data_IF_687832484459
#
_entry.id   IF_687832484459
#
_cell.length_a   1.000
_cell.length_b   1.000
_cell.length_c   1.000
_cell.angle_alpha   90.00
_cell.angle_beta   90.00
_cell.angle_gamma   90.00
#
_symmetry.space_group_name_H-M   'P 1'
#
loop_
_entity.id
_entity.type
_entity.pdbx_description
1 polymer ?
#
# COMPACT_ATOMS: atom_id res chain seq x y z
N UNK A 1 -20.07 -34.08 7.91
CA UNK A 1 -20.33 -32.70 8.52
C UNK A 1 -18.57 -32.12 8.27
N UNK A 2 -18.58 -30.87 7.83
CA UNK A 2 -16.50 -30.43 7.30
C UNK A 2 -15.93 -29.58 8.61
N UNK A 3 -16.56 -30.38 10.09
CA UNK A 3 -15.95 -31.27 11.07
C UNK A 3 -15.27 -32.16 10.75
N UNK A 4 -15.10 -33.08 9.63
CA UNK A 4 -14.21 -33.50 9.22
C UNK A 4 -13.01 -32.82 8.40
N UNK A 5 -11.76 -33.70 8.64
CA UNK A 5 -10.79 -33.61 7.96
C UNK A 5 -11.25 -33.66 6.32
N UNK A 6 -12.22 -34.18 5.76
CA UNK A 6 -12.19 -34.16 3.97
C UNK A 6 -13.00 -33.22 3.50
N UNK A 7 -13.87 -32.16 4.34
CA UNK A 7 -13.71 -30.91 3.78
C UNK A 7 -16.07 -30.57 2.81
N UNK A 8 -15.80 -30.23 1.83
CA UNK A 8 -17.10 -29.78 1.06
C UNK A 8 -17.48 -31.40 0.25
N UNK A 9 -16.98 -32.13 0.06
CA UNK A 9 -16.83 -33.56 0.29
C UNK A 9 -17.41 -34.29 0.91
N UNK A 10 -18.14 -34.51 2.38
CA UNK A 10 -18.53 -35.27 3.56
C UNK A 10 -19.25 -36.11 3.19
N UNK A 11 -20.75 -36.45 2.27
CA UNK A 11 -21.11 -37.27 2.09
C UNK A 11 -20.94 -38.55 1.12
N UNK A 12 -19.29 -37.86 0.94
CA UNK A 12 -18.85 -39.26 -0.70
C UNK A 12 -18.15 -40.17 0.29
N UNK A 13 -17.73 -41.02 0.07
CA UNK A 13 -16.62 -41.78 0.22
C UNK A 13 -15.39 -41.61 -0.68
N UNK A 14 -14.39 -41.71 0.52
CA UNK A 14 -12.63 -41.35 0.18
C UNK A 14 -12.31 -42.27 -0.70
N UNK A 15 -12.84 -43.33 -1.62
CA UNK A 15 -12.90 -43.52 -2.89
C UNK A 15 -13.31 -42.30 -3.96
N UNK A 16 -14.76 -42.14 -3.70
CA UNK A 16 -15.49 -41.34 -4.27
C UNK A 16 -14.79 -39.30 -4.18
N UNK A 17 -14.14 -39.17 -3.03
CA UNK A 17 -13.73 -37.69 -3.58
C UNK A 17 -12.55 -37.83 -4.14
N UNK A 18 -11.53 -38.77 -4.49
CA UNK A 18 -10.93 -38.92 -4.78
C UNK A 18 -10.98 -38.94 -7.02
N UNK A 19 -11.94 -39.84 -6.80
CA UNK A 19 -12.60 -39.65 -8.20
C UNK A 19 -13.02 -38.51 -9.06
N UNK A 20 -13.67 -37.51 -7.98
CA UNK A 20 -14.65 -36.25 -8.47
C UNK A 20 -13.24 -35.41 -8.62
N UNK A 21 -12.32 -35.27 -7.70
CA UNK A 21 -10.86 -34.32 -7.97
C UNK A 21 -9.86 -34.74 -9.01
N UNK A 22 -10.22 -36.02 -9.22
CA UNK A 22 -9.33 -36.34 -10.59
C UNK A 22 -10.25 -35.85 -11.69
N UNK A 23 -11.58 -35.77 -12.03
CA UNK A 23 -12.29 -35.60 -12.63
C UNK A 23 -12.31 -33.57 -12.63
N UNK A 24 -12.56 -33.14 -11.94
CA UNK A 24 -12.32 -31.80 -11.49
C UNK A 24 -11.08 -31.54 -11.96
N UNK A 25 -9.96 -32.00 -11.97
CA UNK A 25 -8.32 -31.52 -12.17
C UNK A 25 -8.59 -31.61 -13.78
N UNK A 26 -8.89 -32.67 -14.35
CA UNK A 26 -9.14 -33.23 -15.57
C UNK A 26 -9.58 -31.79 -16.64
N UNK A 27 -10.94 -31.59 -16.01
CA UNK A 27 -11.67 -30.84 -16.30
C UNK A 27 -11.39 -29.15 -16.34
N UNK A 28 -10.95 -28.75 -15.56
CA UNK A 28 -10.42 -27.83 -15.27
C UNK A 28 -8.98 -27.43 -16.13
N UNK A 29 -8.03 -28.56 -16.89
CA UNK A 29 -7.26 -28.85 -17.38
C UNK A 29 -7.59 -28.67 -19.27
N UNK A 30 -8.90 -28.74 -19.52
CA UNK A 30 -9.49 -28.81 -20.79
C UNK A 30 -9.84 -27.32 -20.63
N UNK A 31 -10.66 -27.27 -19.60
CA UNK A 31 -10.59 -25.68 -19.92
C UNK A 31 -9.89 -24.52 -19.80
N UNK A 32 -8.51 -24.97 -19.44
CA UNK A 32 -7.45 -23.52 -19.65
C UNK A 32 -6.90 -24.01 -21.52
N UNK A 33 -6.91 -24.80 -21.99
CA UNK A 33 -6.53 -24.91 -22.98
C UNK A 33 -7.66 -24.93 -24.19
N UNK A 34 -8.86 -24.17 -23.93
CA UNK A 34 -9.22 -23.88 -24.85
C UNK A 34 -9.33 -23.24 -25.39
N UNK A 35 -8.92 -22.44 -25.60
CA UNK A 35 -8.24 -21.45 -26.33
C UNK A 35 -6.97 -21.53 -27.65
N UNK A 36 -6.57 -22.22 -27.32
CA UNK A 36 -5.59 -23.38 -28.06
C UNK A 36 -6.26 -24.36 -29.05
N UNK A 37 -7.34 -25.33 -28.00
CA UNK A 37 -7.98 -27.12 -28.78
C UNK A 37 -9.22 -26.40 -29.30
N UNK A 38 -9.70 -25.61 -29.22
CA UNK A 38 -11.27 -25.03 -29.07
C UNK A 38 -12.51 -25.81 -28.59
N UNK A 39 -11.73 -26.95 -27.55
CA UNK A 39 -13.16 -27.70 -26.92
C UNK A 39 -13.88 -27.48 -25.49
N UNK A 40 -14.33 -26.89 -25.69
CA UNK A 40 -15.30 -26.91 -24.57
C UNK A 40 -15.69 -27.92 -23.49
N UNK A 41 -16.05 -27.70 -22.59
CA UNK A 41 -15.91 -28.37 -21.35
C UNK A 41 -17.50 -28.46 -21.04
N UNK A 42 -18.21 -29.49 -20.76
CA UNK A 42 -19.57 -29.86 -20.58
C UNK A 42 -20.17 -29.50 -19.23
N UNK A 43 -20.93 -28.45 -19.18
CA UNK A 43 -21.37 -28.07 -17.81
C UNK A 43 -22.19 -29.74 -16.89
N UNK A 44 -22.37 -30.53 -17.76
CA UNK A 44 -23.20 -31.63 -16.96
C UNK A 44 -21.93 -32.57 -17.07
N UNK A 45 -20.69 -32.08 -17.32
CA UNK A 45 -19.63 -33.11 -16.46
C UNK A 45 -19.14 -32.94 -15.04
N UNK A 46 -19.17 -31.46 -14.80
CA UNK A 46 -18.93 -30.56 -13.45
C UNK A 46 -19.76 -31.99 -12.39
N UNK A 47 -18.89 -32.14 -11.42
CA UNK A 47 -19.36 -32.89 -10.22
C UNK A 47 -19.69 -31.73 -9.21
N UNK A 48 -21.34 -31.94 -9.13
CA UNK A 48 -21.71 -30.89 -7.81
C UNK A 48 -21.74 -30.87 -6.40
N UNK A 49 -21.65 -30.09 -5.53
CA UNK A 49 -21.22 -30.18 -4.56
C UNK A 49 -23.07 -30.45 -4.05
N UNK A 50 -22.87 -31.71 -2.98
CA UNK A 50 -23.84 -32.27 -2.27
C UNK A 50 -23.99 -31.34 -0.89
N UNK A 51 -23.52 -30.08 -0.50
CA UNK A 51 -23.61 -29.69 0.67
C UNK A 51 -24.72 -27.92 0.12
N UNK A 52 -25.56 -28.11 0.99
CA UNK A 52 -26.33 -26.55 0.35
C UNK A 52 -25.21 -25.56 1.46
N UNK A 53 -24.61 -25.83 1.76
CA UNK A 53 -24.02 -24.51 3.20
C UNK A 53 -22.30 -24.42 2.43
N UNK A 54 -22.06 -23.32 2.54
CA UNK A 54 -20.63 -23.16 2.45
C UNK A 54 -19.69 -22.82 3.13
N UNK A 55 -18.67 -22.63 2.73
CA UNK A 55 -17.67 -22.30 3.67
C UNK A 55 -17.63 -20.88 4.31
N UNK A 56 -16.98 -20.14 5.60
CA UNK A 56 -17.30 -19.31 6.00
C UNK A 56 -16.09 -18.39 5.28
N UNK A 57 -15.27 -18.98 4.63
CA UNK A 57 -14.36 -18.03 3.72
C UNK A 57 -14.67 -17.32 2.28
N UNK A 58 -15.93 -18.44 1.83
CA UNK A 58 -16.20 -17.91 0.79
C UNK A 58 -17.50 -17.02 1.25
N UNK A 59 -17.88 -16.03 2.24
CA UNK A 59 -18.82 -15.49 2.74
C UNK A 59 -18.65 -14.21 2.40
N UNK A 60 -19.61 -13.51 1.75
CA UNK A 60 -19.77 -11.74 1.30
C UNK A 60 -18.59 -10.97 2.50
N UNK A 61 -18.29 -10.50 2.18
CA UNK A 61 -17.44 -9.23 3.28
C UNK A 61 -18.46 -8.30 4.18
N UNK A 62 -19.16 -8.40 3.60
CA UNK A 62 -20.32 -7.97 4.66
C UNK A 62 -21.39 -8.77 4.87
N UNK A 63 -21.30 -9.63 5.91
CA UNK A 63 -23.01 -10.12 6.05
C UNK A 63 -23.99 -9.75 6.22
N UNK A 64 -25.01 -9.92 5.57
CA UNK A 64 -26.72 -9.70 6.11
C UNK A 64 -27.17 -11.00 6.75
N UNK A 65 -27.05 -10.62 7.90
CA UNK A 65 -27.45 -11.64 8.81
C UNK A 65 -27.89 -13.09 8.98
N UNK A 66 -27.47 -13.78 8.37
CA UNK A 66 -27.98 -15.08 7.88
C UNK A 66 -26.90 -15.98 8.28
N UNK A 67 -26.38 -16.52 9.61
CA UNK A 67 -25.15 -17.41 9.81
C UNK A 67 -25.66 -19.01 9.18
N UNK A 68 -26.99 -19.31 8.26
CA UNK A 68 -27.23 -20.53 8.55
C UNK A 68 -26.67 -21.21 6.83
N UNK A 69 -26.48 -20.04 5.97
CA UNK A 69 -25.69 -20.49 5.00
C UNK A 69 -24.42 -21.00 5.19
N UNK A 70 -23.68 -20.26 5.58
CA UNK A 70 -21.75 -20.53 5.83
C UNK A 70 -21.70 -21.38 7.07
N UNK A 71 -20.25 -22.18 7.04
CA UNK A 71 -20.15 -22.75 8.46
C UNK A 71 -18.97 -22.57 8.27
N UNK A 72 -18.17 -23.00 9.98
CA UNK A 72 -17.06 -22.80 10.38
C UNK A 72 -16.33 -23.54 9.12
N UNK A 73 -15.17 -23.24 8.65
CA UNK A 73 -14.20 -24.15 8.10
C UNK A 73 -13.12 -24.66 9.18
N UNK A 74 -12.55 -25.54 9.10
CA UNK A 74 -11.57 -26.39 10.25
C UNK A 74 -10.17 -26.42 9.65
N UNK A 75 -10.53 -25.99 7.96
CA UNK A 75 -9.36 -26.09 7.40
C UNK A 75 -8.20 -24.73 7.44
N UNK A 76 -6.74 -25.00 7.20
CA UNK A 76 -6.05 -23.55 7.65
C UNK A 76 -6.41 -22.80 6.79
N UNK A 77 -7.28 -22.66 5.60
CA UNK A 77 -7.71 -21.38 5.05
C UNK A 77 -8.87 -20.93 5.40
N UNK A 78 -10.16 -21.56 6.45
CA UNK A 78 -10.53 -21.34 7.09
C UNK A 78 -9.97 -20.52 8.62
N UNK A 79 -8.93 -21.02 9.38
CA UNK A 79 -8.36 -20.62 10.60
C UNK A 79 -7.26 -19.50 9.71
N UNK A 80 -7.26 -19.06 8.60
CA UNK A 80 -6.34 -17.91 8.17
C UNK A 80 -7.24 -17.10 8.05
N UNK A 81 -8.63 -17.50 7.44
CA UNK A 81 -9.19 -16.08 6.82
C UNK A 81 -9.95 -15.47 8.12
N UNK A 82 -9.91 -16.14 9.52
CA UNK A 82 -10.33 -15.97 10.91
C UNK A 82 -9.49 -15.38 11.52
N UNK A 83 -8.44 -15.52 11.41
CA UNK A 83 -7.14 -14.52 12.09
C UNK A 83 -6.53 -13.67 11.60
N UNK A 84 -7.08 -13.58 10.41
CA UNK A 84 -6.85 -12.16 9.13
C UNK A 84 -8.02 -11.41 9.89
N UNK A 85 -7.97 -10.64 10.98
CA UNK A 85 -8.71 -9.26 11.08
C UNK A 85 -8.34 -7.82 10.70
N UNK A 86 -8.41 -7.42 9.51
CA UNK A 86 -7.88 -6.38 9.06
C UNK A 86 -9.25 -5.03 9.58
N UNK A 87 -8.70 -4.88 10.79
CA UNK A 87 -9.47 -3.58 11.40
C UNK A 87 -9.83 -2.84 10.49
N UNK A 88 -11.15 -3.02 9.83
CA UNK A 88 -11.49 -1.23 8.83
C UNK A 88 -10.39 0.04 9.76
N UNK A 89 -10.10 0.82 9.76
CA UNK A 89 -9.19 2.12 10.20
C UNK A 89 -10.74 2.88 10.97
N UNK A 90 -10.37 2.89 12.29
CA UNK A 90 -11.52 3.12 13.08
C UNK A 90 -11.11 4.63 12.81
N UNK A 91 -12.46 4.97 11.77
CA UNK A 91 -12.43 6.54 11.15
C UNK A 91 -12.61 7.36 12.58
N UNK A 92 -12.87 6.78 14.17
CA UNK A 92 -13.08 7.19 15.16
C UNK A 92 -11.68 7.95 16.19
N UNK A 93 -11.00 7.11 15.49
CA UNK A 93 -9.55 7.37 15.62
C UNK A 93 -8.34 7.74 14.55
N UNK A 94 -9.28 8.35 13.76
CA UNK A 94 -8.61 9.49 12.88
C UNK A 94 -8.03 10.63 14.07
N UNK A 95 -6.67 10.65 14.72
CA UNK A 95 -6.38 10.83 15.48
C UNK A 95 -6.37 12.16 15.46
N UNK A 96 -6.83 12.93 16.79
CA UNK A 96 -7.18 13.89 16.81
C UNK A 96 -6.74 15.29 16.15
N UNK A 97 -7.71 15.36 15.56
CA UNK A 97 -8.15 16.94 14.30
C UNK A 97 -7.18 18.03 14.56
N UNK A 98 -6.43 17.87 15.02
CA UNK A 98 -4.87 18.68 16.07
C UNK A 98 -4.90 19.71 14.27
N UNK A 99 -5.25 20.54 13.96
CA UNK A 99 -5.33 21.47 12.68
C UNK A 99 -4.19 21.05 12.28
N UNK A 100 -3.98 20.74 10.97
CA UNK A 100 -2.61 20.09 10.63
C UNK A 100 -2.18 21.43 9.76
N UNK A 101 -1.56 22.70 10.81
CA UNK A 101 -1.09 23.89 9.83
C UNK A 101 0.36 23.28 9.94
N UNK A 102 0.81 23.43 8.94
CA UNK A 102 2.43 23.28 8.48
C UNK A 102 2.76 23.97 8.94
N UNK A 103 3.63 23.62 9.85
CA UNK A 103 4.75 24.88 10.22
C UNK A 103 5.23 25.80 9.45
N UNK A 104 5.13 27.05 9.79
CA UNK A 104 6.17 28.12 8.82
C UNK A 104 7.10 27.82 8.30
N UNK A 105 7.37 28.23 6.80
CA UNK A 105 8.82 28.08 6.04
C UNK A 105 10.22 28.85 7.54
N UNK A 106 10.09 29.98 7.91
CA UNK A 106 10.69 30.47 9.19
C UNK A 106 10.78 29.83 9.99
N UNK A 107 9.84 28.49 10.24
CA UNK A 107 10.09 27.93 12.02
C UNK A 107 10.67 26.70 10.71
N UNK A 108 10.66 25.71 10.04
CA UNK A 108 11.24 25.01 9.00
C UNK A 108 13.03 25.56 9.26
N UNK A 109 13.33 26.63 8.65
CA UNK A 109 14.44 26.97 8.35
C UNK A 109 15.84 26.84 9.90
N UNK A 110 14.60 27.66 10.88
CA UNK A 110 14.86 27.67 12.15
C UNK A 110 15.59 26.48 12.97
N UNK A 111 14.67 25.21 12.31
CA UNK A 111 15.15 23.63 12.70
C UNK A 111 16.04 22.94 12.07
N UNK A 112 16.34 23.24 10.66
CA UNK A 112 17.44 22.90 9.70
C UNK A 112 18.92 23.75 10.22
N UNK A 113 18.55 24.85 10.81
CA UNK A 113 19.97 25.87 11.12
C UNK A 113 20.30 25.35 12.27
N UNK A 114 19.47 24.84 13.24
CA UNK A 114 19.57 24.57 14.68
C UNK A 114 19.76 22.81 14.64
N UNK A 115 19.79 22.34 14.02
CA UNK A 115 20.14 21.05 13.29
C UNK A 115 19.02 20.02 14.07
N UNK A 116 17.33 20.96 14.65
CA UNK A 116 16.94 20.11 15.47
C UNK A 116 15.44 18.84 15.08
N UNK A 117 16.36 17.60 14.80
CA UNK A 117 15.79 16.62 13.92
C UNK A 117 16.28 15.61 15.30
N UNK A 118 15.61 14.28 14.85
CA UNK A 118 15.41 13.37 15.98
C UNK A 118 17.37 12.75 16.17
N UNK A 119 17.18 12.57 17.16
CA UNK A 119 18.52 12.42 17.39
C UNK A 119 19.43 11.30 17.55
N UNK A 120 18.23 9.99 17.41
CA UNK A 120 18.12 8.71 17.21
C UNK A 120 17.78 7.86 16.35
N UNK A 121 17.29 8.62 15.00
CA UNK A 121 17.24 8.02 13.93
C UNK A 121 17.97 7.30 12.78
N UNK A 122 17.94 5.76 13.35
CA UNK A 122 18.66 4.80 12.69
C UNK A 122 18.99 4.98 11.06
N UNK A 123 17.83 5.46 10.22
CA UNK A 123 17.87 5.62 9.08
C UNK A 123 18.74 6.61 8.44
N UNK A 124 18.32 7.41 9.08
CA UNK A 124 19.20 9.44 9.21
C UNK A 124 20.81 8.59 9.31
N UNK A 125 20.89 7.93 10.55
CA UNK A 125 22.22 7.57 11.01
C UNK A 125 23.24 6.67 9.62
N UNK A 126 22.38 6.32 9.29
CA UNK A 126 22.98 4.99 7.77
C UNK A 126 23.26 5.84 6.79
N UNK A 127 22.18 6.61 6.47
CA UNK A 127 22.11 7.57 5.61
C UNK A 127 23.18 8.21 4.80
N UNK A 128 23.45 9.30 6.41
CA UNK A 128 24.74 9.98 6.95
C UNK A 128 25.45 9.49 6.03
N UNK A 129 26.26 8.20 7.11
CA UNK A 129 27.53 7.94 6.73
C UNK A 129 27.59 7.45 5.39
N UNK A 130 26.68 7.59 4.03
CA UNK A 130 26.77 7.11 2.92
C UNK A 130 26.85 8.53 2.33
N UNK A 131 26.12 9.86 2.54
CA UNK A 131 26.45 11.24 1.41
C UNK A 131 27.38 11.55 2.00
N UNK A 132 27.99 11.47 3.58
CA UNK A 132 29.21 12.32 3.48
C UNK A 132 30.20 12.72 2.68
N UNK A 133 30.66 11.04 2.25
CA UNK A 133 31.62 11.57 1.00
C UNK A 133 31.37 12.50 -0.35
N UNK A 134 29.88 12.93 -0.58
CA UNK A 134 29.12 13.74 -1.43
C UNK A 134 28.92 15.04 -1.40
N UNK A 135 28.97 15.18 -0.30
CA UNK A 135 28.17 16.69 0.52
C UNK A 135 29.16 17.09 1.63
N UNK A 136 29.87 17.94 1.45
CA UNK A 136 31.01 18.94 2.38
C UNK A 136 30.09 19.36 3.75
N UNK A 137 28.82 19.49 3.34
CA UNK A 137 28.13 19.95 5.04
C UNK A 137 26.85 19.21 4.86
N UNK A 138 26.59 18.40 5.73
CA UNK A 138 25.22 17.68 5.49
C UNK A 138 24.27 17.61 6.39
N UNK A 139 24.76 19.47 7.42
CA UNK A 139 23.94 19.70 8.25
C UNK A 139 23.68 21.51 7.73
N UNK A 140 23.96 21.95 6.83
CA UNK A 140 23.79 23.52 6.39
C UNK A 140 23.44 23.39 4.90
N UNK A 141 21.95 24.17 4.86
CA UNK A 141 21.38 24.04 3.51
C UNK A 141 20.91 25.71 3.78
N UNK A 142 21.27 26.33 2.73
CA UNK A 142 20.18 27.34 2.36
C UNK A 142 19.05 27.88 2.26
N UNK A 143 17.72 28.58 2.72
CA UNK A 143 16.76 28.93 2.39
C UNK A 143 16.17 28.19 1.18
N UNK A 144 16.84 28.87 0.08
CA UNK A 144 16.79 28.37 -1.23
C UNK A 144 16.94 27.45 -1.96
N UNK A 145 17.12 26.70 -0.58
CA UNK A 145 16.87 24.85 -1.02
C UNK A 145 16.12 24.25 -0.44
N UNK A 146 15.63 24.81 0.71
CA UNK A 146 14.60 24.64 2.16
C UNK A 146 13.43 24.55 1.24
N UNK A 147 13.24 26.08 0.64
CA UNK A 147 11.59 26.25 0.60
C UNK A 147 11.24 26.02 -0.63
N UNK A 148 11.76 25.39 -1.68
CA UNK A 148 11.44 24.40 -2.87
C UNK A 148 11.11 22.97 -2.53
N UNK A 149 11.70 22.58 -2.21
CA UNK A 149 11.47 21.41 -1.16
C UNK A 149 10.42 21.38 0.11
N UNK A 150 10.07 22.19 0.72
CA UNK A 150 9.09 22.82 1.74
C UNK A 150 7.64 22.75 0.71
N UNK A 151 8.16 23.01 0.09
CA UNK A 151 6.85 23.57 -0.87
C UNK A 151 6.20 22.09 -1.69
N UNK A 152 7.23 21.62 -2.04
CA UNK A 152 6.88 20.22 -2.58
C UNK A 152 6.25 19.06 -1.81
N UNK A 153 6.51 19.50 -0.54
CA UNK A 153 6.35 18.17 0.37
C UNK A 153 4.49 18.59 0.43
N UNK A 154 4.60 20.23 1.15
CA UNK A 154 3.02 20.37 1.40
C UNK A 154 2.29 20.39 0.05
N UNK A 155 2.93 20.57 -1.39
CA UNK A 155 1.39 19.67 -2.30
C UNK A 155 2.02 18.37 -2.56
N UNK A 156 2.73 17.72 -2.10
CA UNK A 156 2.36 16.20 -2.07
C UNK A 156 1.30 15.74 -1.17
N UNK A 157 1.43 16.49 0.20
CA UNK A 157 0.69 16.02 1.27
C UNK A 157 -0.92 16.10 0.78
N UNK A 158 -0.81 17.71 0.33
CA UNK A 158 -2.20 18.30 0.12
C UNK A 158 -2.99 17.57 -1.54
N UNK A 159 -1.76 16.61 -2.01
CA UNK A 159 -2.56 15.70 -3.26
C UNK A 159 -2.74 14.39 -2.76
N UNK A 160 -2.42 14.19 -1.75
CA UNK A 160 -2.19 12.83 -1.44
C UNK A 160 -3.98 12.71 -0.44
N UNK A 161 -3.68 13.56 0.17
CA UNK A 161 -5.14 14.17 1.04
C UNK A 161 -6.26 14.05 -0.04
N UNK A 162 -6.53 14.45 -0.95
CA UNK A 162 -7.29 14.73 -1.80
C UNK A 162 -7.12 13.45 -2.66
N UNK A 163 -6.24 12.71 -3.28
CA UNK A 163 -6.57 11.34 -3.47
C UNK A 163 -6.87 10.39 -2.65
N UNK A 164 -6.74 10.15 -1.36
CA UNK A 164 -7.49 9.49 0.18
C UNK A 164 -9.21 10.06 -0.14
N UNK A 165 -9.52 10.87 -0.31
CA UNK A 165 -10.87 11.11 0.21
C UNK A 165 -11.10 10.74 -1.31
N UNK A 166 -10.84 11.35 -2.25
CA UNK A 166 -11.81 10.75 -3.66
C UNK A 166 -12.03 9.13 -3.64
N UNK A 167 -10.51 8.11 -3.64
CA UNK A 167 -11.12 7.11 -3.73
C UNK A 167 -11.24 6.60 -2.51
N UNK A 168 -12.09 7.16 -1.37
CA UNK A 168 -12.29 5.83 -0.32
C UNK A 168 -13.87 5.53 -0.62
N UNK A 169 -13.94 4.21 -0.24
CA UNK A 169 -15.29 3.39 -0.19
C UNK A 169 -16.35 3.80 0.49
N UNK A 170 -15.46 4.87 2.00
CA UNK A 170 -17.12 4.74 2.70
C UNK A 170 -17.85 6.14 3.01
N UNK A 171 -18.96 5.91 2.69
CA UNK A 171 -19.91 7.28 2.30
C UNK A 171 -20.11 8.39 3.95
N UNK A 172 -18.96 8.17 4.31
CA UNK A 172 -19.37 9.09 5.60
C UNK A 172 -18.67 10.07 5.45
N UNK A 173 -19.00 11.16 6.11
CA UNK A 173 -18.54 12.60 6.33
C UNK A 173 -17.18 12.72 7.24
N UNK A 174 -16.30 13.13 6.32
CA UNK A 174 -14.66 13.03 6.71
C UNK A 174 -14.07 11.48 6.38
N UNK A 175 -14.59 10.55 5.98
CA UNK A 175 -14.18 9.09 5.47
C UNK A 175 -12.90 9.66 4.20
N UNK A 176 -11.28 9.11 4.53
CA UNK A 176 -10.59 9.09 3.79
C UNK A 176 -9.66 7.42 4.22
N UNK A 177 -9.10 7.03 3.01
CA UNK A 177 -8.23 6.16 3.20
C UNK A 177 -6.88 6.42 3.60
N UNK A 178 -6.66 5.93 4.19
CA UNK A 178 -5.14 5.70 5.12
C UNK A 178 -4.24 5.95 4.15
N UNK A 179 -2.87 6.04 4.83
CA UNK A 179 -1.80 7.40 3.73
C UNK A 179 -1.20 5.65 3.26
N UNK A 180 -1.09 4.19 4.16
CA UNK A 180 -0.74 2.70 4.33
C UNK A 180 -1.47 2.37 3.32
N UNK A 181 -2.37 2.80 3.22
CA UNK A 181 -3.65 2.00 1.99
C UNK A 181 -3.21 2.75 0.63
N UNK A 182 -2.93 3.86 0.19
CA UNK A 182 -2.71 4.20 -0.60
C UNK A 182 -0.85 3.79 -1.51
N UNK A 183 -0.10 3.80 -0.02
CA UNK A 183 0.95 3.11 -0.22
C UNK A 183 1.21 1.79 -0.72
N UNK A 184 0.34 1.01 -0.31
CA UNK A 184 0.39 -0.49 -0.45
C UNK A 184 -0.66 -0.77 -1.95
N UNK A 185 -1.16 0.55 -2.14
CA UNK A 185 -2.30 0.20 -3.23
C UNK A 185 -3.40 -0.48 -3.03
N UNK A 186 -4.16 -0.53 -1.66
CA UNK A 186 -4.95 -1.32 -1.01
C UNK A 186 -6.18 -0.62 -0.55
N UNK A 187 -7.51 -0.54 -0.42
CA UNK A 187 -8.19 -0.51 0.23
C UNK A 187 -9.08 -1.58 1.34
N UNK A 188 -9.15 -1.36 2.53
CA UNK A 188 -9.19 -2.27 3.40
C UNK A 188 -10.41 -1.95 3.82
N UNK A 189 -11.29 -0.96 3.26
CA UNK A 189 -13.11 -1.11 3.88
C UNK A 189 -13.59 -2.03 2.79
N UNK A 190 -14.43 -3.20 3.66
CA UNK A 190 -15.59 -4.01 3.52
C UNK A 190 -16.45 -3.01 2.39
N UNK A 191 -16.89 -3.77 1.51
CA UNK A 191 -18.02 -3.58 0.52
C UNK A 191 -18.86 -4.52 -0.26
N UNK A 192 -20.11 -4.38 -0.54
CA UNK A 192 -20.60 -5.23 -0.85
C UNK A 192 -20.57 -5.33 -2.49
N UNK A 193 -19.68 -4.57 -2.84
CA UNK A 193 -19.23 -4.47 -4.79
C UNK A 193 -18.18 -4.56 -4.75
N UNK A 194 -17.19 -5.76 -4.51
CA UNK A 194 -15.76 -6.06 -4.51
C UNK A 194 -15.34 -5.53 -6.07
N UNK A 195 -16.35 -5.75 -7.12
CA UNK A 195 -16.04 -5.09 -8.57
C UNK A 195 -15.68 -3.56 -8.72
N UNK A 196 -16.59 -2.72 -7.99
CA UNK A 196 -16.26 -1.20 -7.57
C UNK A 196 -15.09 -1.48 -6.65
N UNK A 197 -14.72 -1.76 -6.03
CA UNK A 197 -13.41 -2.02 -5.27
C UNK A 197 -12.01 -1.93 -5.91
N UNK A 198 -12.34 -3.04 -6.86
CA UNK A 198 -11.06 -3.30 -7.54
C UNK A 198 -10.72 -2.46 -8.60
N UNK A 199 -11.93 -1.79 -9.34
CA UNK A 199 -11.91 0.12 -9.71
C UNK A 199 -11.34 0.89 -9.47
N UNK A 200 -11.79 1.04 -8.32
CA UNK A 200 -11.35 2.42 -7.42
C UNK A 200 -9.54 1.56 -6.96
N UNK A 201 -9.33 0.77 -6.83
CA UNK A 201 -7.93 0.82 -6.60
C UNK A 201 -6.89 0.87 -7.85
N UNK A 202 -7.51 -0.12 -9.00
CA UNK A 202 -6.22 0.51 -10.13
C UNK A 202 -6.45 1.90 -10.51
N UNK A 203 -7.48 2.59 -10.26
CA UNK A 203 -7.47 4.21 -10.85
C UNK A 203 -6.55 5.13 -9.15
N UNK A 204 -6.80 4.38 -8.65
CA UNK A 204 -6.14 5.17 -7.46
C UNK A 204 -4.42 5.26 -7.55
N UNK A 205 -3.88 3.43 -7.95
CA UNK A 205 -2.86 3.28 -8.25
C UNK A 205 -1.82 4.32 -9.23
N UNK A 206 -2.80 4.22 -10.36
CA UNK A 206 -2.52 5.03 -11.26
C UNK A 206 -2.19 6.72 -10.74
N UNK A 207 -3.60 6.94 -10.15
CA UNK A 207 -3.19 8.55 -9.49
C UNK A 207 -2.10 8.70 -8.43
N UNK A 208 -2.00 7.75 -8.07
CA UNK A 208 -0.57 7.38 -6.87
C UNK A 208 0.56 7.56 -7.41
N UNK A 209 0.86 6.88 -8.62
CA UNK A 209 1.91 6.74 -9.80
C UNK A 209 2.43 8.34 -10.26
N UNK A 210 1.01 8.70 -10.73
CA UNK A 210 1.44 10.49 -11.00
C UNK A 210 1.97 11.22 -10.43
N UNK A 211 1.29 10.87 -8.60
CA UNK A 211 1.32 11.95 -7.89
C UNK A 211 3.02 11.34 -7.36
N UNK A 212 3.49 10.33 -7.08
CA UNK A 212 4.61 10.18 -6.93
C UNK A 212 5.59 10.57 -8.21
N UNK A 213 5.16 10.08 -9.32
CA UNK A 213 6.58 10.85 -10.45
C UNK A 213 6.26 12.78 -10.17
N UNK A 214 5.51 13.47 -9.94
CA UNK A 214 5.60 14.66 -9.63
C UNK A 214 6.21 15.37 -8.83
N UNK A 215 5.99 14.41 -7.66
CA UNK A 215 6.84 14.72 -6.19
C UNK A 215 8.70 14.76 -6.80
N UNK A 216 8.87 13.38 -7.09
CA UNK A 216 9.81 12.77 -7.44
C UNK A 216 10.95 14.34 -8.37
N UNK A 217 10.01 14.22 -9.14
CA UNK A 217 10.43 15.27 -10.21
C UNK A 217 10.96 16.56 -9.77
N UNK A 218 9.98 17.34 -8.76
CA UNK A 218 10.36 18.22 -8.24
C UNK A 218 11.05 18.08 -7.40
N UNK A 219 11.11 16.75 -6.90
CA UNK A 219 12.61 16.55 -5.70
C UNK A 219 13.89 16.93 -6.06
N UNK A 220 13.58 16.25 -7.19
CA UNK A 220 15.35 16.16 -7.96
C UNK A 220 15.41 17.39 -8.98
N UNK A 221 14.61 18.28 -9.56
CA UNK A 221 14.80 18.83 -10.13
C UNK A 221 15.70 20.08 -10.53
N UNK A 222 16.98 19.65 -10.76
CA UNK A 222 18.57 20.28 -10.94
C UNK A 222 18.53 20.65 -12.34
N UNK A 223 18.75 21.71 -12.21
CA UNK A 223 19.07 22.18 -13.65
C UNK A 223 20.51 21.81 -15.11
N UNK A 224 20.85 20.45 -14.26
CA UNK A 224 22.30 20.30 -15.00
C UNK A 224 22.63 18.90 -14.49
N UNK A 225 21.75 17.86 -14.22
CA UNK A 225 21.69 16.81 -13.64
C UNK A 225 23.07 16.50 -12.78
N UNK A 226 23.13 17.55 -12.08
CA UNK A 226 24.53 17.57 -10.88
C UNK A 226 23.72 16.21 -9.93
N UNK A 227 24.42 15.06 -10.28
CA UNK A 227 23.73 14.18 -8.91
C UNK A 227 24.09 14.64 -7.53
N UNK A 228 25.27 15.37 -7.14
CA UNK A 228 25.95 15.89 -6.02
C UNK A 228 24.36 16.30 -5.59
N UNK A 229 23.79 17.40 -6.26
CA UNK A 229 22.86 18.33 -6.13
C UNK A 229 21.24 17.30 -6.08
N UNK A 230 21.34 16.37 -6.84
CA UNK A 230 20.18 15.48 -6.16
C UNK A 230 20.21 14.86 -5.23
N UNK A 231 21.44 14.53 -4.43
CA UNK A 231 21.89 13.21 -3.37
C UNK A 231 21.44 14.60 -2.09
N UNK A 232 21.73 16.20 -2.39
CA UNK A 232 21.71 17.15 -1.11
C UNK A 232 20.04 17.26 -1.61
N UNK A 233 19.53 17.67 -2.15
CA UNK A 233 18.09 18.43 -2.23
C UNK A 233 16.79 16.76 -1.93
N UNK A 234 17.33 15.52 -2.17
CA UNK A 234 17.01 14.22 -1.55
C UNK A 234 17.00 14.33 0.04
N UNK A 235 18.17 14.32 0.21
CA UNK A 235 18.55 14.33 1.57
C UNK A 235 17.83 15.59 2.72
N UNK A 236 18.18 16.50 2.09
CA UNK A 236 16.72 17.44 2.78
C UNK A 236 15.35 17.65 2.72
N UNK A 237 15.13 16.68 1.05
CA UNK A 237 13.29 15.72 1.17
C UNK A 237 13.42 15.12 2.67
N UNK A 238 14.30 14.14 2.55
CA UNK A 238 14.49 13.10 3.77
C UNK A 238 14.16 13.90 5.45
N UNK A 239 15.26 14.81 5.27
CA UNK A 239 14.93 15.57 6.13
C UNK A 239 13.44 16.72 7.39
N UNK A 240 12.93 16.60 5.73
CA UNK A 240 11.98 17.62 5.83
C UNK A 240 10.21 16.82 6.49
N UNK A 241 10.68 15.34 5.48
CA UNK A 241 9.44 14.22 6.28
C UNK A 241 9.77 14.26 7.86
N UNK A 242 10.65 14.36 8.20
CA UNK A 242 11.10 13.98 9.58
C UNK A 242 11.37 14.70 10.97
N UNK A 243 10.29 16.26 10.20
CA UNK A 243 10.22 17.21 11.22
C UNK A 243 8.85 17.21 11.90
N UNK A 244 7.58 16.28 10.84
CA UNK A 244 6.44 15.98 12.37
C UNK A 244 6.38 14.51 11.53
N UNK A 245 6.96 13.38 11.87
CA UNK A 245 7.03 12.27 11.84
C UNK A 245 5.74 11.58 11.75
N UNK A 246 5.16 11.93 12.63
CA UNK A 246 3.53 10.96 12.66
C UNK A 246 2.62 11.84 11.93
N UNK A 247 3.08 13.16 11.17
CA UNK A 247 2.06 13.51 10.63
C UNK A 247 1.72 12.59 9.16
N UNK A 248 0.65 13.06 8.95
CA UNK A 248 0.12 12.68 7.33
C UNK A 248 0.80 12.93 6.45
N UNK A 249 1.57 12.50 5.48
CA UNK A 249 1.99 12.26 4.34
C UNK A 249 3.69 12.45 4.12
N UNK A 250 4.00 12.15 5.97
CA UNK A 250 5.47 12.38 6.21
C UNK A 250 6.14 11.38 5.93
N UNK A 251 5.45 10.11 6.04
CA UNK A 251 6.46 8.64 6.15
C UNK A 251 6.80 8.55 4.47
N UNK A 252 5.76 8.53 3.96
CA UNK A 252 5.83 8.27 2.38
C UNK A 252 5.92 9.07 1.58
N UNK A 253 6.41 10.23 1.94
CA UNK A 253 7.11 11.36 1.38
C UNK A 253 8.57 11.12 1.81
N UNK A 254 8.82 10.76 3.12
CA UNK A 254 10.40 10.45 3.20
C UNK A 254 10.77 8.72 2.50
N UNK A 255 10.19 8.10 2.51
CA UNK A 255 10.26 6.82 1.55
C UNK A 255 10.31 7.45 0.46
N UNK A 256 9.72 8.44 -0.32
CA UNK A 256 10.20 8.86 -1.82
C UNK A 256 11.40 9.47 -1.58
N UNK A 257 12.23 10.31 -0.62
CA UNK A 257 13.27 10.91 -0.97
C UNK A 257 14.55 9.76 -0.55
N UNK A 258 13.72 9.16 0.29
CA UNK A 258 15.33 7.72 0.85
C UNK A 258 15.25 7.04 -1.17
N UNK A 259 14.43 6.48 -1.89
CA UNK A 259 14.59 6.20 -3.22
C UNK A 259 15.37 7.51 -3.71
N UNK A 260 14.79 8.51 -3.90
CA UNK A 260 15.10 9.37 -4.91
C UNK A 260 16.87 9.07 -4.60
N UNK A 261 17.53 9.82 -3.14
CA UNK A 261 18.46 9.63 -2.78
C UNK A 261 19.22 8.33 -3.09
N UNK A 262 19.22 7.09 -2.83
CA UNK A 262 19.47 5.97 -2.87
C UNK A 262 20.26 5.33 -4.43
N UNK A 263 19.06 6.31 -5.32
CA UNK A 263 19.40 6.33 -6.98
C UNK A 263 20.85 7.20 -7.07
N UNK A 264 20.35 8.14 -6.81
CA UNK A 264 21.47 9.55 -6.82
C UNK A 264 23.02 8.99 -5.94
N UNK A 265 23.03 8.58 -5.19
CA UNK A 265 24.39 7.72 -4.52
C UNK A 265 24.48 6.14 -5.12
N UNK A 266 24.07 5.76 -6.27
CA UNK A 266 24.17 4.57 -6.52
C UNK A 266 24.99 4.79 -7.99
N UNK A 267 24.16 5.81 -8.47
CA UNK A 267 24.59 6.66 -9.71
C UNK A 267 26.04 7.44 -9.94
N UNK A 268 26.69 8.02 -8.54
CA UNK A 268 27.85 8.28 -8.12
C UNK A 268 28.74 7.67 -7.32
N UNK A 269 28.33 6.73 -7.00
CA UNK A 269 29.32 5.04 -6.62
C UNK A 269 29.45 4.87 -8.16
N UNK A 270 28.41 4.45 -9.11
CA UNK A 270 29.29 3.88 -10.40
C UNK A 270 29.78 4.77 -11.11
N UNK A 271 29.14 6.20 -10.35
CA UNK A 271 30.92 7.13 -11.80
C UNK A 271 32.42 7.55 -11.30
N UNK A 272 32.68 6.54 -10.01
CA UNK A 272 33.49 7.13 -9.28
C UNK A 272 34.04 8.39 -8.80
N UNK A 273 34.87 7.88 -7.50
CA UNK A 273 34.79 9.76 -6.88
C UNK A 273 35.81 10.40 -7.75
#
# INVERSE_FOLDING_TARGET
MDQSPQGVLDPMSEHEHREALEVLAELHSKATDYPKTGMSVSMQEIPRSTLDSRPDWSAPEVQDGDSRVYYESRRWIGCLYREISLTAPDNSKSGSRKSHSFPSIDKVIEIFDKNKFPTNDPVAEALLVRITPYVASPYRYSRKRIEPIWDCFRSYVTSLRTLCTTFSLVQRHAAMLSEEEVVTDTIVAQTNQPHMRKERMAKMREHAGQLVARAAARMIDSERGDKKEVVKRAWVAFRVSTIQAEAFGSRSFGLLAIRELLEALKQLEASGP
#
